data_IF_224715399580
#
_entry.id   IF_224715399580
#
_cell.length_a   1.000
_cell.length_b   1.000
_cell.length_c   1.000
_cell.angle_alpha   90.00
_cell.angle_beta   90.00
_cell.angle_gamma   90.00
#
_symmetry.space_group_name_H-M   'P 1'
#
loop_
_entity.id
_entity.type
_entity.pdbx_description
1 polymer ?
#
# COMPACT_ATOMS: atom_id res chain seq x y z
N UNK A 1 -28.77 8.65 5.50
CA UNK A 1 -27.81 7.44 5.34
C UNK A 1 -26.82 8.05 5.14
N UNK A 2 -25.52 7.90 6.20
CA UNK A 2 -24.24 8.04 6.28
C UNK A 2 -23.92 7.13 4.60
N UNK A 3 -22.93 8.71 4.28
CA UNK A 3 -22.06 8.70 2.57
C UNK A 3 -21.02 7.49 2.90
N UNK A 4 -21.02 6.69 1.97
CA UNK A 4 -19.79 5.49 1.56
C UNK A 4 -18.51 6.12 1.91
N UNK A 5 -17.48 5.91 2.63
CA UNK A 5 -16.34 6.33 2.56
C UNK A 5 -15.45 6.86 0.83
N UNK A 6 -14.80 7.32 0.33
CA UNK A 6 -14.12 7.58 -0.37
C UNK A 6 -13.17 6.26 -0.34
N UNK A 7 -12.47 5.91 -1.15
CA UNK A 7 -11.10 4.89 -1.32
C UNK A 7 -9.89 6.07 -1.90
N UNK A 8 -8.94 6.16 -1.45
CA UNK A 8 -7.63 6.19 -1.72
C UNK A 8 -6.94 6.02 -1.81
N UNK A 9 -5.92 5.53 -2.82
CA UNK A 9 -4.74 4.03 -3.65
C UNK A 9 -3.95 4.59 -3.20
N UNK A 10 -3.04 3.75 -2.20
CA UNK A 10 -0.80 4.49 -2.37
C UNK A 10 -0.50 3.36 -3.11
N UNK A 11 0.25 3.55 -4.32
CA UNK A 11 1.19 2.43 -4.69
C UNK A 11 2.03 2.41 -4.02
N UNK A 12 2.98 0.96 -3.91
CA UNK A 12 4.81 0.83 -3.80
C UNK A 12 5.45 1.36 -4.65
N UNK A 13 6.77 1.04 -4.53
CA UNK A 13 7.58 1.41 -5.90
C UNK A 13 7.55 0.21 -6.73
N UNK A 14 8.05 0.44 -7.68
CA UNK A 14 7.97 -0.12 -8.84
C UNK A 14 6.91 -0.61 -9.22
N UNK A 15 5.49 0.39 -9.33
CA UNK A 15 4.40 0.65 -9.10
C UNK A 15 3.80 1.78 -9.68
N UNK A 16 2.62 1.71 -10.15
CA UNK A 16 1.93 2.97 -10.28
C UNK A 16 0.44 2.99 -10.09
N UNK A 17 -0.74 3.58 -10.34
CA UNK A 17 -2.19 3.62 -10.06
C UNK A 17 -2.83 2.53 -10.34
N UNK A 18 -1.97 2.26 -11.98
CA UNK A 18 -2.23 0.52 -12.82
C UNK A 18 -2.65 -0.69 -11.65
N UNK A 19 -1.19 -0.33 -10.69
CA UNK A 19 -1.29 -1.71 -10.05
C UNK A 19 -2.86 -1.81 -9.03
N UNK A 20 -4.01 -1.00 -9.26
CA UNK A 20 -4.85 -1.31 -8.23
C UNK A 20 -6.05 -1.32 -10.00
N UNK A 21 -5.70 -1.64 -10.88
CA UNK A 21 -6.41 -1.80 -12.05
C UNK A 21 -7.91 -2.77 -12.07
N UNK A 22 -7.45 -3.45 -11.18
CA UNK A 22 -8.69 -5.03 -10.72
C UNK A 22 -9.32 -4.52 -9.72
N UNK A 23 -8.91 -3.64 -9.05
CA UNK A 23 -10.22 -3.29 -7.65
C UNK A 23 -10.96 -1.87 -8.17
N UNK A 24 -10.56 -1.32 -8.55
CA UNK A 24 -11.01 0.27 -8.69
C UNK A 24 -12.45 0.05 -9.77
N UNK A 25 -12.96 -1.00 -11.04
CA UNK A 25 -13.65 -0.69 -11.25
C UNK A 25 -14.84 -1.55 -10.60
N UNK A 26 -14.79 -2.39 -9.96
CA UNK A 26 -15.56 -2.99 -8.89
C UNK A 26 -16.15 -2.48 -7.93
N UNK A 27 -15.56 -1.20 -7.43
CA UNK A 27 -15.86 -0.52 -6.27
C UNK A 27 -16.71 0.75 -6.88
N UNK A 28 -16.12 1.02 -8.34
CA UNK A 28 -17.06 2.47 -8.78
C UNK A 28 -18.25 1.85 -8.86
N UNK A 29 -18.24 0.87 -9.68
CA UNK A 29 -19.92 -0.04 -9.32
C UNK A 29 -20.49 -0.20 -8.56
N UNK A 30 -20.29 -0.54 -7.40
CA UNK A 30 -20.62 -0.12 -6.30
C UNK A 30 -21.25 0.99 -5.42
N UNK A 31 -21.07 2.38 -6.56
CA UNK A 31 -20.46 3.49 -6.21
C UNK A 31 -19.72 4.08 -4.80
N UNK A 32 -18.94 3.80 -5.07
CA UNK A 32 -17.42 4.00 -3.63
C UNK A 32 -17.10 5.51 -4.78
N UNK A 33 -16.24 6.39 -3.90
CA UNK A 33 -15.45 7.40 -5.24
C UNK A 33 -14.11 6.53 -4.97
N UNK A 34 -13.02 6.48 -5.97
CA UNK A 34 -12.40 5.79 -6.11
C UNK A 34 -11.43 6.74 -6.61
N UNK A 35 -9.90 7.05 -6.26
CA UNK A 35 -9.06 7.54 -7.02
C UNK A 35 -7.50 6.47 -6.66
N UNK A 36 -6.84 7.04 -7.18
CA UNK A 36 -5.10 6.68 -6.73
C UNK A 36 -3.89 7.58 -7.11
N UNK A 37 -3.75 7.57 -5.40
CA UNK A 37 -2.22 9.08 -5.44
C UNK A 37 -1.60 8.93 -6.51
N UNK A 38 -0.68 9.33 -7.68
CA UNK A 38 0.07 9.48 -8.25
C UNK A 38 1.20 10.18 -7.73
N UNK A 39 2.26 9.57 -7.57
CA UNK A 39 3.83 10.04 -6.55
C UNK A 39 4.62 9.65 -7.32
N UNK A 40 6.21 10.48 -7.14
CA UNK A 40 7.16 10.35 -8.07
C UNK A 40 8.16 9.38 -7.51
N UNK A 41 8.19 8.66 -5.89
CA UNK A 41 8.91 8.17 -5.43
C UNK A 41 10.19 8.51 -4.94
N UNK A 42 9.98 10.29 -4.90
CA UNK A 42 11.27 10.75 -5.24
C UNK A 42 12.09 11.05 -3.31
N UNK A 43 10.72 11.28 -2.77
CA UNK A 43 11.41 11.34 -1.41
C UNK A 43 9.67 11.47 -0.46
N UNK A 44 9.75 11.26 0.37
CA UNK A 44 8.72 10.47 1.49
C UNK A 44 8.00 11.64 1.97
N UNK A 45 8.42 12.59 1.75
CA UNK A 45 7.80 14.03 1.92
C UNK A 45 6.65 14.34 1.31
N UNK A 46 7.79 14.27 -0.31
CA UNK A 46 6.79 15.00 -1.74
C UNK A 46 5.53 13.99 -1.43
N UNK A 47 5.72 12.61 -1.56
CA UNK A 47 4.79 11.29 -1.52
C UNK A 47 4.30 11.41 -1.04
N UNK A 48 4.28 11.56 0.26
CA UNK A 48 3.14 12.00 1.75
C UNK A 48 2.02 13.42 1.27
N UNK A 49 2.72 14.43 0.64
CA UNK A 49 1.82 16.04 0.24
C UNK A 49 0.69 15.38 -1.19
N UNK A 50 1.60 14.59 -1.28
CA UNK A 50 0.73 14.15 -3.38
C UNK A 50 -0.17 13.25 -2.47
N UNK A 51 -0.88 12.50 -1.45
CA UNK A 51 -1.78 11.83 -1.29
C UNK A 51 -2.76 12.92 -0.61
N UNK A 52 -1.87 13.84 0.68
CA UNK A 52 -2.89 14.99 1.25
C UNK A 52 -3.33 15.90 0.17
N UNK A 53 -2.68 16.36 -1.19
CA UNK A 53 -3.50 17.04 -2.12
C UNK A 53 -4.45 16.24 -2.89
N UNK A 54 -4.45 14.70 -2.88
CA UNK A 54 -5.57 13.68 -3.42
C UNK A 54 -6.45 13.49 -2.39
N UNK A 55 -6.12 14.06 -1.06
CA UNK A 55 -7.60 13.48 -0.42
C UNK A 55 -8.60 14.96 -0.55
N UNK A 56 -7.94 16.18 -1.00
CA UNK A 56 -8.27 17.49 -1.23
C UNK A 56 -9.31 17.77 -2.65
N UNK A 57 -9.63 16.36 -3.14
CA UNK A 57 -10.23 15.96 -4.47
C UNK A 57 -11.28 14.86 -4.02
N UNK A 58 -11.58 14.28 -3.18
CA UNK A 58 -12.64 13.61 -2.74
C UNK A 58 -13.36 13.97 -1.66
N UNK A 59 -14.86 13.76 -1.74
CA UNK A 59 -15.83 14.73 -1.16
C UNK A 59 -16.70 13.86 0.27
N UNK A 60 -15.71 12.62 0.67
CA UNK A 60 -16.11 12.09 1.48
C UNK A 60 -15.13 11.87 2.41
N UNK A 61 -15.24 11.63 3.81
CA UNK A 61 -14.16 11.15 4.21
C UNK A 61 -13.37 9.93 3.92
N UNK A 62 -12.12 9.71 3.93
CA UNK A 62 -11.36 8.54 3.00
C UNK A 62 -10.99 7.43 4.01
N UNK A 63 -10.72 6.13 3.59
CA UNK A 63 -9.82 5.24 4.07
C UNK A 63 -8.81 4.97 2.70
N UNK A 64 -7.80 5.07 3.26
CA UNK A 64 -6.03 4.83 2.98
C UNK A 64 -6.03 4.11 2.28
N UNK A 65 -5.41 3.50 1.17
CA UNK A 65 -5.26 1.55 1.11
C UNK A 65 -3.77 1.93 0.27
N UNK A 66 -2.61 1.22 1.22
CA UNK A 66 -1.78 1.57 1.04
C UNK A 66 -0.87 0.18 0.66
N UNK A 67 -0.03 0.09 -0.64
CA UNK A 67 0.96 -0.98 -1.15
C UNK A 67 1.56 -1.14 -0.57
N UNK A 68 2.48 -2.09 -0.18
CA UNK A 68 4.59 -1.99 0.26
C UNK A 68 4.79 -0.77 0.16
N UNK A 69 5.57 -0.01 -0.54
CA UNK A 69 6.37 1.24 0.71
C UNK A 69 4.79 2.54 0.48
N UNK A 70 3.32 2.12 -0.31
CA UNK A 70 2.33 2.86 -0.27
C UNK A 70 2.00 3.03 1.73
N UNK A 71 2.35 2.00 2.54
CA UNK A 71 1.98 1.20 3.90
C UNK A 71 3.23 2.54 4.32
N UNK A 72 4.20 2.74 4.30
CA UNK A 72 4.56 3.92 4.77
C UNK A 72 3.99 5.69 4.55
N UNK A 73 3.67 5.81 3.22
CA UNK A 73 3.06 7.14 3.14
C UNK A 73 1.58 7.25 3.31
N UNK A 74 0.87 5.87 3.41
CA UNK A 74 -0.33 6.23 4.50
C UNK A 74 -0.17 6.61 5.28
N UNK A 75 0.41 6.15 6.29
CA UNK A 75 1.17 5.81 7.73
C UNK A 75 1.41 7.32 7.92
N UNK A 76 1.85 8.25 7.12
CA UNK A 76 2.24 9.42 7.90
C UNK A 76 1.06 10.56 7.56
N UNK A 77 0.41 10.06 6.05
CA UNK A 77 -0.60 11.08 5.52
C UNK A 77 -2.05 11.19 6.12
N UNK A 78 -2.12 9.42 6.82
CA UNK A 78 -3.20 9.07 7.58
C UNK A 78 -3.36 10.22 8.51
N UNK A 79 -2.60 10.59 9.36
CA UNK A 79 -2.86 11.74 10.02
C UNK A 79 -4.11 12.98 9.88
N UNK A 80 -4.17 13.12 8.62
CA UNK A 80 -5.27 14.18 8.29
C UNK A 80 -6.63 13.76 8.89
N UNK A 81 -7.46 15.13 8.90
CA UNK A 81 -8.42 14.72 9.66
C UNK A 81 -9.49 14.09 8.34
N UNK A 82 -9.44 14.40 7.58
CA UNK A 82 -10.31 13.59 6.60
C UNK A 82 -10.06 12.27 6.02
N UNK A 83 -9.38 11.26 6.96
CA UNK A 83 -8.85 10.06 6.92
C UNK A 83 -9.50 9.41 8.25
N UNK A 84 -10.41 8.28 7.80
CA UNK A 84 -11.23 7.59 8.71
C UNK A 84 -11.02 6.26 9.06
N UNK A 85 -9.96 5.36 8.33
CA UNK A 85 -8.97 4.50 8.38
C UNK A 85 -8.52 4.16 7.49
N UNK A 86 -7.28 2.77 7.52
CA UNK A 86 -6.06 2.70 6.84
C UNK A 86 -6.35 1.44 6.50
N UNK A 87 -5.88 1.03 5.27
CA UNK A 87 -5.74 -0.79 4.86
C UNK A 87 -4.08 -0.61 3.94
N UNK A 88 -3.28 -2.09 5.25
CA UNK A 88 -2.29 -2.25 4.63
C UNK A 88 -2.46 -3.37 3.43
N UNK A 89 -1.61 -3.32 2.58
CA UNK A 89 -1.27 -4.82 1.41
C UNK A 89 -0.31 -5.04 1.42
N UNK A 90 0.26 -6.06 2.12
CA UNK A 90 1.82 -6.28 1.53
C UNK A 90 2.76 -5.01 2.31
N UNK A 91 2.80 -4.74 3.44
CA UNK A 91 3.09 -3.39 3.17
C UNK A 91 3.84 -2.52 4.22
N UNK A 92 4.52 -1.55 4.63
CA UNK A 92 5.99 -1.43 5.75
C UNK A 92 4.54 -0.44 6.06
N UNK A 93 4.82 -0.47 7.79
CA UNK A 93 4.15 0.72 8.59
C UNK A 93 5.17 1.41 9.79
N UNK A 94 5.47 2.42 9.17
CA UNK A 94 6.72 3.12 10.04
C UNK A 94 5.96 3.21 11.76
N UNK A 95 7.24 3.16 12.61
CA UNK A 95 7.25 3.48 13.95
C UNK A 95 7.84 4.88 13.97
N UNK A 96 7.55 5.39 15.46
CA UNK A 96 8.40 6.17 15.16
C UNK A 96 10.16 5.91 15.08
N UNK A 97 10.66 6.99 14.79
CA UNK A 97 12.24 6.49 14.03
C UNK A 97 12.38 5.66 13.43
N UNK A 98 11.50 5.26 12.95
CA UNK A 98 11.85 3.99 12.04
C UNK A 98 11.85 4.70 10.53
N UNK A 99 12.48 4.03 9.53
CA UNK A 99 12.73 4.30 8.04
C UNK A 99 12.09 2.58 7.25
N UNK A 100 12.00 2.70 6.51
CA UNK A 100 11.54 1.36 5.62
C UNK A 100 12.45 0.84 5.72
N UNK A 101 13.99 0.96 5.30
CA UNK A 101 14.88 -0.06 5.03
C UNK A 101 15.07 -0.28 6.72
N UNK A 102 14.60 0.21 8.23
CA UNK A 102 15.23 -0.08 9.09
C UNK A 102 14.29 -1.34 9.64
N UNK A 103 12.95 -1.26 9.19
CA UNK A 103 11.74 -2.23 9.34
C UNK A 103 12.30 -3.72 8.66
N UNK A 104 13.08 -3.94 7.63
CA UNK A 104 13.15 -4.89 6.68
C UNK A 104 14.30 -5.53 6.90
N UNK A 105 15.15 -4.25 7.90
CA UNK A 105 16.57 -4.85 7.95
C UNK A 105 16.21 -5.83 9.40
N UNK A 106 15.20 -5.69 10.00
CA UNK A 106 14.84 -6.61 11.17
C UNK A 106 14.64 -8.32 10.89
N UNK A 107 14.68 -8.77 9.90
CA UNK A 107 13.64 -9.86 9.12
C UNK A 107 14.68 -10.47 7.69
N UNK A 108 15.07 -11.62 7.63
CA UNK A 108 15.85 -12.10 6.28
C UNK A 108 15.54 -10.97 4.81
N UNK A 109 16.86 -10.85 4.49
CA UNK A 109 16.54 -10.67 3.13
C UNK A 109 16.00 -11.33 1.85
N UNK A 110 14.79 -10.61 1.13
CA UNK A 110 14.36 -11.37 -0.01
C UNK A 110 14.64 -12.03 -1.11
N UNK A 111 14.19 -12.45 -1.78
CA UNK A 111 14.89 -12.76 -3.05
C UNK A 111 14.95 -11.61 -4.02
N UNK A 112 13.64 -10.79 -4.04
CA UNK A 112 13.83 -9.51 -5.11
C UNK A 112 14.67 -8.68 -5.00
N UNK A 113 15.91 -8.98 -3.46
CA UNK A 113 17.37 -7.61 -3.67
C UNK A 113 18.02 -8.30 -4.64
N UNK A 114 18.24 -9.86 -5.36
CA UNK A 114 18.91 -10.14 -6.35
C UNK A 114 19.01 -9.08 -7.54
N UNK A 115 17.89 -8.82 -7.98
CA UNK A 115 17.31 -8.47 -8.94
C UNK A 115 17.20 -6.57 -9.21
N UNK A 116 17.63 -6.19 -7.84
CA UNK A 116 18.05 -4.70 -7.73
C UNK A 116 19.05 -3.88 -8.44
N UNK A 117 19.25 -3.17 -9.03
CA UNK A 117 20.16 -2.74 -9.75
C UNK A 117 20.15 -0.82 -9.30
N UNK A 118 21.44 -0.49 -8.96
CA UNK A 118 21.20 1.22 -9.05
C UNK A 118 21.66 1.70 -10.52
N UNK A 119 21.01 2.84 -10.94
CA UNK A 119 21.35 3.59 -12.06
C UNK A 119 20.41 4.64 -11.95
N UNK A 120 21.06 5.78 -11.92
CA UNK A 120 21.10 7.29 -12.37
C UNK A 120 20.18 7.81 -11.14
N UNK A 121 21.06 7.32 -9.81
CA UNK A 121 20.47 7.79 -8.65
C UNK A 121 18.68 6.97 -8.07
N UNK A 122 18.51 6.14 -8.88
CA UNK A 122 17.58 5.36 -9.06
C UNK A 122 17.47 3.72 -8.82
N UNK A 123 16.64 2.75 -7.70
CA UNK A 123 16.51 1.77 -8.11
C UNK A 123 15.81 1.29 -8.79
N UNK A 124 16.16 0.48 -9.56
CA UNK A 124 15.66 -0.33 -10.97
C UNK A 124 15.17 -1.77 -10.40
N UNK A 125 14.44 -2.13 -10.81
CA UNK A 125 14.19 -3.59 -10.90
C UNK A 125 14.24 -3.97 -12.24
N UNK A 126 15.45 -5.29 -11.95
CA UNK A 126 15.81 -6.18 -13.68
C UNK A 126 14.37 -6.73 -14.13
N UNK A 127 14.42 -7.35 -14.93
CA UNK A 127 13.17 -8.05 -15.77
C UNK A 127 12.95 -9.53 -15.23
N UNK A 128 14.04 -9.87 -14.74
CA UNK A 128 14.27 -11.35 -13.49
C UNK A 128 13.66 -11.23 -12.12
N UNK A 129 13.26 -10.23 -11.65
CA UNK A 129 13.08 -9.38 -10.63
C UNK A 129 11.34 -9.93 -10.70
N UNK A 130 10.71 -9.75 -11.64
CA UNK A 130 8.99 -9.58 -11.69
C UNK A 130 8.53 -11.23 -11.28
N UNK A 131 9.16 -12.01 -11.14
CA UNK A 131 8.60 -12.92 -10.89
C UNK A 131 8.76 -13.55 -9.07
N UNK A 132 9.87 -12.51 -8.57
CA UNK A 132 9.60 -12.22 -7.21
C UNK A 132 8.51 -10.97 -6.72
N UNK A 133 8.36 -10.17 -7.68
CA UNK A 133 7.02 -9.47 -7.49
C UNK A 133 5.69 -9.69 -7.50
N UNK A 134 5.06 -10.54 -8.71
CA UNK A 134 3.99 -10.66 -9.37
C UNK A 134 4.19 -12.66 -9.66
N UNK A 135 5.07 -12.86 -9.49
CA UNK A 135 4.88 -14.35 -9.67
C UNK A 135 3.81 -15.04 -10.09
N UNK A 136 3.13 -14.99 -9.09
CA UNK A 136 1.23 -15.50 -9.66
C UNK A 136 0.74 -15.26 -10.30
N UNK A 137 0.93 -14.09 -10.92
CA UNK A 137 0.61 -13.36 -12.41
C UNK A 137 0.60 -14.19 -13.63
N UNK A 138 -0.38 -14.26 -14.77
CA UNK A 138 0.14 -14.95 -15.93
C UNK A 138 0.68 -14.24 -16.35
N UNK A 139 2.07 -14.76 -17.26
CA UNK A 139 2.98 -13.92 -17.95
C UNK A 139 2.95 -12.58 -18.65
N UNK A 140 1.91 -12.34 -19.20
CA UNK A 140 1.36 -11.08 -20.13
C UNK A 140 1.27 -10.04 -19.20
N UNK A 141 0.49 -10.57 -17.96
CA UNK A 141 0.12 -9.94 -16.77
C UNK A 141 1.73 -9.07 -15.83
N UNK A 142 2.62 -9.79 -16.19
CA UNK A 142 3.83 -9.91 -15.40
C UNK A 142 4.83 -8.62 -16.19
N UNK A 143 4.45 -9.49 -17.56
CA UNK A 143 5.01 -8.04 -18.78
C UNK A 143 5.02 -6.77 -18.29
N UNK A 144 3.43 -6.36 -18.41
CA UNK A 144 2.55 -5.17 -17.84
C UNK A 144 3.40 -4.52 -16.56
N UNK A 145 3.60 -5.53 -15.70
CA UNK A 145 4.51 -4.82 -14.53
C UNK A 145 5.58 -4.86 -14.81
N UNK A 146 6.24 -5.07 -15.60
CA UNK A 146 7.46 -4.80 -15.31
C UNK A 146 7.70 -3.17 -16.44
N UNK A 147 6.70 -3.64 -17.19
CA UNK A 147 6.61 -2.44 -18.56
C UNK A 147 6.23 -0.97 -17.82
N UNK A 148 5.45 -0.88 -16.49
CA UNK A 148 5.26 0.57 -15.88
C UNK A 148 5.55 0.48 -14.28
N UNK A 149 6.41 -0.41 -14.20
CA UNK A 149 7.44 -0.33 -12.80
C UNK A 149 8.37 1.12 -13.11
N UNK A 150 8.08 1.75 -11.97
CA UNK A 150 8.70 3.20 -11.49
C UNK A 150 9.60 3.07 -10.33
N UNK A 151 11.31 3.09 -10.69
CA UNK A 151 12.02 3.12 -10.05
C UNK A 151 12.08 4.02 -9.07
N UNK A 152 11.87 3.85 -7.62
CA UNK A 152 12.23 4.99 -6.51
C UNK A 152 13.44 5.45 -6.44
N UNK A 153 13.32 6.68 -5.77
CA UNK A 153 14.82 7.28 -5.21
C UNK A 153 16.21 6.31 -4.53
N UNK A 154 17.28 6.37 -4.60
CA UNK A 154 18.23 5.05 -4.35
C UNK A 154 17.81 4.81 -2.74
N UNK A 155 17.76 6.65 -2.71
CA UNK A 155 17.75 6.42 -0.68
C UNK A 155 16.24 7.04 -0.37
N UNK A 156 15.33 6.42 -1.40
CA UNK A 156 14.05 6.48 -0.41
C UNK A 156 13.98 5.91 0.32
N UNK A 157 13.93 4.84 1.24
CA UNK A 157 14.02 3.82 2.00
C UNK A 157 14.60 4.35 2.92
N UNK A 158 15.60 4.94 3.27
CA UNK A 158 16.06 5.55 4.45
C UNK A 158 15.76 7.12 4.90
N UNK A 159 15.15 7.08 4.16
CA UNK A 159 14.30 8.74 5.11
C UNK A 159 12.42 8.29 5.40
N UNK A 160 12.00 9.21 6.00
CA UNK A 160 10.92 8.69 6.71
C UNK A 160 9.83 10.36 6.68
N UNK A 161 8.55 10.20 6.69
CA UNK A 161 7.58 11.16 6.86
C UNK A 161 7.55 11.17 7.79
N UNK A 162 7.17 12.18 9.12
CA UNK A 162 6.69 12.20 9.99
C UNK A 162 5.08 11.81 10.12
N UNK A 163 4.94 11.28 10.94
CA UNK A 163 3.20 10.94 11.12
C UNK A 163 3.16 9.48 11.30
N UNK A 164 2.05 8.91 12.00
CA UNK A 164 1.86 7.50 12.81
C UNK A 164 0.85 7.30 12.89
N UNK A 165 -0.23 7.44 11.52
CA UNK A 165 -1.62 7.49 11.99
C UNK A 165 -2.35 6.09 12.45
N UNK A 166 -1.31 4.89 11.87
CA UNK A 166 -2.03 3.32 12.85
C UNK A 166 -2.32 3.25 14.13
N UNK A 167 -1.79 4.68 15.23
CA UNK A 167 -1.78 4.56 16.55
C UNK A 167 -2.92 5.15 16.57
N UNK A 168 -3.99 5.65 16.00
CA UNK A 168 -4.84 6.68 15.95
C UNK A 168 -6.40 6.51 15.22
N UNK A 169 -5.89 5.58 14.36
CA UNK A 169 -7.27 5.56 13.15
C UNK A 169 -7.64 3.79 12.85
N UNK A 170 -8.54 3.35 12.91
CA UNK A 170 -9.02 2.13 12.53
C UNK A 170 -7.98 1.70 11.36
N UNK A 171 -7.09 0.04 11.60
CA UNK A 171 -6.70 -0.04 10.41
C UNK A 171 -6.39 -1.88 9.68
N UNK A 172 -6.63 -1.88 8.92
CA UNK A 172 -6.71 -3.34 8.71
C UNK A 172 -5.28 -3.53 7.67
N UNK A 173 -5.09 -5.06 7.89
CA UNK A 173 -3.58 -5.56 6.74
C UNK A 173 -4.18 -6.82 6.47
N UNK A 174 -3.89 -6.93 5.17
CA UNK A 174 -3.34 -8.01 4.44
C UNK A 174 -2.26 -8.46 3.69
N UNK A 175 -2.31 -9.38 4.48
CA UNK A 175 -0.65 -10.19 4.30
C UNK A 175 -0.58 -11.31 3.56
N UNK A 176 0.55 -11.02 2.37
CA UNK A 176 0.90 -12.22 1.44
C UNK A 176 1.33 -12.90 1.74
N UNK A 177 0.82 -14.57 1.88
CA UNK A 177 1.57 -15.67 2.55
C UNK A 177 2.94 -15.74 1.11
N UNK A 178 3.21 -15.88 0.16
CA UNK A 178 4.25 -15.92 -0.75
C UNK A 178 4.84 -14.47 -1.57
N UNK A 179 4.67 -13.75 -0.76
CA UNK A 179 5.48 -12.60 -1.18
C UNK A 179 7.25 -12.52 -0.71
N UNK A 180 8.11 -12.44 -1.78
CA UNK A 180 9.12 -12.36 -2.53
C UNK A 180 10.25 -11.18 -2.16
N UNK A 181 9.14 -10.26 -1.65
CA UNK A 181 9.39 -8.64 -2.08
C UNK A 181 9.41 -7.72 -0.41
N UNK A 182 8.59 -8.16 0.11
CA UNK A 182 8.56 -8.01 1.63
C UNK A 182 8.07 -9.21 2.49
N UNK A 183 8.86 -9.85 3.40
CA UNK A 183 8.79 -10.65 4.04
C UNK A 183 7.08 -11.15 4.91
N UNK A 184 6.89 -12.03 4.36
CA UNK A 184 5.72 -11.92 5.11
C UNK A 184 5.82 -11.92 7.04
N UNK A 185 6.74 -12.65 7.47
CA UNK A 185 7.33 -11.92 9.05
C UNK A 185 7.23 -10.61 9.45
N UNK A 186 7.63 -10.04 8.59
CA UNK A 186 7.53 -8.79 8.78
C UNK A 186 6.29 -8.61 8.97
N UNK A 187 5.11 -8.51 7.27
CA UNK A 187 3.95 -8.69 7.45
C UNK A 187 3.04 -8.76 8.99
N UNK A 188 3.40 -9.92 9.07
CA UNK A 188 2.77 -10.61 10.28
C UNK A 188 2.85 -9.50 11.61
N UNK A 189 4.19 -9.53 11.51
CA UNK A 189 4.63 -8.21 12.56
C UNK A 189 4.15 -6.83 12.94
N UNK A 190 4.21 -6.40 11.74
CA UNK A 190 3.56 -5.18 11.36
C UNK A 190 1.95 -4.87 11.84
N UNK A 191 1.38 -5.74 11.39
CA UNK A 191 0.01 -5.68 11.21
C UNK A 191 -0.57 -6.43 12.70
N UNK A 192 0.38 -7.11 13.78
CA UNK A 192 0.37 -7.52 15.08
C UNK A 192 0.31 -6.30 15.63
N UNK A 193 1.71 -5.71 15.86
CA UNK A 193 2.12 -4.42 16.50
C UNK A 193 1.58 -3.37 16.38
N UNK A 194 0.64 -2.82 15.25
CA UNK A 194 -0.45 -2.17 14.79
C UNK A 194 -2.21 -2.62 15.80
N UNK A 195 -1.94 -3.52 16.19
CA UNK A 195 -3.79 -4.28 16.71
C UNK A 195 -4.50 -3.93 15.36
N UNK A 196 -4.58 -4.59 14.21
CA UNK A 196 -5.01 -4.12 13.17
C UNK A 196 -5.66 -5.41 12.76
N UNK A 197 -6.68 -5.83 12.56
CA UNK A 197 -7.74 -6.38 12.05
C UNK A 197 -6.84 -6.97 11.14
N UNK A 198 -6.29 -8.10 10.81
CA UNK A 198 -5.83 -8.89 9.83
C UNK A 198 -6.33 -10.00 9.22
N UNK A 199 -5.85 -10.44 7.80
CA UNK A 199 -5.99 -10.75 6.81
C UNK A 199 -4.89 -11.70 6.03
N UNK A 200 -4.66 -13.08 5.53
CA UNK A 200 -3.94 -13.56 4.71
C UNK A 200 -4.76 -14.23 3.63
N UNK A 201 -3.50 -14.52 2.28
CA UNK A 201 -4.13 -14.66 1.28
C UNK A 201 -2.56 -15.68 0.82
N UNK A 202 -2.76 -16.22 -0.23
CA UNK A 202 -2.16 -16.67 -0.86
C UNK A 202 -1.97 -15.92 -1.87
N UNK A 203 -0.52 -14.67 -1.77
CA UNK A 203 -0.46 -13.98 -3.25
C UNK A 203 0.84 -13.72 -3.57
N UNK A 204 1.73 -13.34 -4.38
CA UNK A 204 2.62 -12.92 -4.24
C UNK A 204 2.71 -10.87 -4.16
N UNK A 205 3.65 -10.44 -3.93
CA UNK A 205 3.57 -9.24 -3.56
C UNK A 205 2.59 -8.31 -3.96
N UNK A 206 2.12 -8.63 -4.96
CA UNK A 206 0.90 -7.67 -5.85
C UNK A 206 -0.63 -8.22 -5.70
N UNK A 207 -0.90 -8.73 -4.31
CA UNK A 207 -2.19 -9.12 -4.06
C UNK A 207 -3.57 -8.98 -4.54
N UNK A 208 -3.51 -7.14 -5.34
CA UNK A 208 -4.70 -6.62 -5.80
C UNK A 208 -4.45 -7.12 -7.04
N UNK A 209 -3.65 -7.72 -7.68
CA UNK A 209 -3.71 -7.83 -8.89
C UNK A 209 -4.17 -9.60 -9.14
N UNK A 210 -3.55 -10.34 -8.18
CA UNK A 210 -4.02 -11.81 -8.38
C UNK A 210 -4.70 -12.10 -7.52
N UNK A 211 -5.31 -11.50 -6.41
CA UNK A 211 -6.43 -11.77 -5.77
C UNK A 211 -7.42 -10.55 -5.20
N UNK A 212 -7.90 -10.15 -6.51
CA UNK A 212 -8.61 -8.56 -6.27
C UNK A 212 -10.02 -8.80 -5.62
N UNK A 213 -10.30 -9.84 -5.49
CA UNK A 213 -11.72 -10.12 -4.65
C UNK A 213 -12.04 -9.86 -3.89
N UNK A 214 -10.13 -10.93 -2.85
CA UNK A 214 -10.25 -10.98 -1.48
C UNK A 214 -10.13 -9.34 -1.15
N UNK A 215 -9.17 -9.20 -1.78
CA UNK A 215 -8.64 -7.04 -1.49
C UNK A 215 -9.78 -6.00 -1.23
N UNK A 216 -11.14 -6.66 -2.71
CA UNK A 216 -12.37 -5.83 -2.39
C UNK A 216 -12.83 -5.83 -1.50
N UNK A 217 -13.13 -7.00 -0.75
CA UNK A 217 -13.81 -7.56 0.50
C UNK A 217 -13.35 -6.98 2.07
N UNK A 218 -12.02 -6.83 2.26
CA UNK A 218 -11.52 -6.28 2.94
C UNK A 218 -11.63 -4.93 3.23
N UNK A 219 -11.39 -4.11 1.58
CA UNK A 219 -12.14 -2.54 1.80
C UNK A 219 -13.35 -2.67 2.12
N UNK A 220 -14.65 -3.12 1.74
CA UNK A 220 -16.20 -3.47 1.80
C UNK A 220 -16.10 -3.47 3.36
N UNK A 221 -15.39 -4.02 4.15
CA UNK A 221 -15.25 -4.77 5.33
C UNK A 221 -15.09 -2.98 6.16
N UNK A 222 -13.64 -3.05 6.25
CA UNK A 222 -13.07 -1.67 6.49
C UNK A 222 -14.19 -0.57 6.20
N UNK A 223 -15.12 0.04 5.26
CA UNK A 223 -16.24 0.79 5.22
C UNK A 223 -17.30 0.85 5.39
N UNK A 224 -17.85 -0.35 6.07
CA UNK A 224 -18.53 -0.88 6.90
C UNK A 224 -18.58 -0.30 8.24
N UNK A 225 -17.12 -0.58 8.89
CA UNK A 225 -16.69 -0.66 10.01
C UNK A 225 -16.57 1.06 10.59
N UNK A 226 -15.86 1.70 9.31
CA UNK A 226 -15.66 3.14 9.39
C UNK A 226 -17.23 4.06 9.69
N UNK A 227 -18.32 3.36 9.13
CA UNK A 227 -19.50 3.88 9.04
C UNK A 227 -20.31 4.06 10.21
N UNK A 228 -20.00 2.72 10.51
CA UNK A 228 -21.07 2.26 12.18
C UNK A 228 -20.32 3.71 13.14
N UNK A 229 -18.96 3.36 13.14
CA UNK A 229 -18.66 4.34 14.28
C UNK A 229 -18.71 5.60 14.05
N UNK A 230 -19.09 6.12 12.82
CA UNK A 230 -19.78 7.63 12.69
C UNK A 230 -21.27 7.79 13.13
N UNK A 231 -22.12 6.69 13.43
CA UNK A 231 -23.17 6.76 13.36
C UNK A 231 -23.58 6.52 15.06
N UNK A 232 -22.64 6.55 15.92
CA UNK A 232 -22.99 5.84 17.80
C UNK A 232 -22.20 7.21 18.14
N UNK A 233 -21.64 8.10 17.94
CA UNK A 233 -21.62 9.78 18.01
C UNK A 233 -22.85 10.92 18.08
#
# INVERSE_FOLDING_TARGET
MSTKPSIVFCHGIWADGSSFSKVIPPLQAEGYEVIAAQYGLDTPESDVATVKRTLGRVRSPAILVGHSYGGSVITAAGTDDRVVGLIYIAALANDAGETSQSQQEKFPVTDMFKYVEVGDGRLWMRPEGVVCFAGDLPPQEQQVVWATHYAPAADLFSRNAPGIAWKSKPSWYIVANNDRTVQPDLQRFLAKRMGATTKAVDSSHVAMLSQPAFVIDVIREAAKAVRGASATV
#
